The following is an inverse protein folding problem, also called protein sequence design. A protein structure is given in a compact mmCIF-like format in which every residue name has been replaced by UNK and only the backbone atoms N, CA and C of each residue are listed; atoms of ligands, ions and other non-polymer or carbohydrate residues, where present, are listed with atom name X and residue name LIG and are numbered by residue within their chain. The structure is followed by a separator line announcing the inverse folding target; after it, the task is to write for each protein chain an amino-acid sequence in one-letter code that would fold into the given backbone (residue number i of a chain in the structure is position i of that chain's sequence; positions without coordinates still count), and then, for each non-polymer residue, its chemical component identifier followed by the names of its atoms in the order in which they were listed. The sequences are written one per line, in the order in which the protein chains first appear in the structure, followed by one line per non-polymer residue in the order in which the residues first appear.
data_IF_557256765194
#
_entry.id   IF_557256765194
#
_cell.length_a   1.000
_cell.length_b   1.000
_cell.length_c   1.000
_cell.angle_alpha   90.00
_cell.angle_beta   90.00
_cell.angle_gamma   90.00
#
_symmetry.space_group_name_H-M   'P 1'
#
loop_
_entity.id
_entity.type
_entity.pdbx_description
1 polymer ?
#
# COMPACT_ATOMS: atom_id res chain seq x y z
N UNK A 1 65.75 72.96 -12.33
CA UNK A 1 64.52 72.42 -13.34
C UNK A 1 64.63 71.39 -13.06
N UNK A 2 63.71 70.32 -12.33
CA UNK A 2 63.42 69.07 -11.63
C UNK A 2 61.97 68.36 -12.10
N UNK A 3 61.63 68.49 -12.92
CA UNK A 3 60.07 67.32 -13.18
C UNK A 3 60.25 66.32 -12.65
N UNK A 4 59.01 66.76 -11.29
CA UNK A 4 58.28 65.76 -10.63
C UNK A 4 57.75 65.28 -11.43
N UNK A 5 57.52 64.19 -12.15
CA UNK A 5 56.12 63.49 -12.24
C UNK A 5 56.10 62.60 -11.63
N UNK A 6 54.73 63.11 -10.80
CA UNK A 6 53.93 61.83 -9.89
C UNK A 6 53.33 61.36 -10.78
N UNK A 7 53.79 60.02 -10.31
CA UNK A 7 53.16 58.82 -11.22
C UNK A 7 51.92 58.25 -10.17
N UNK A 8 50.83 58.73 -10.63
CA UNK A 8 49.29 58.50 -9.90
C UNK A 8 49.67 56.40 -9.59
N UNK A 9 49.03 55.66 -8.51
CA UNK A 9 49.00 54.77 -8.75
C UNK A 9 47.49 54.29 -9.11
N UNK A 10 46.97 53.74 -10.23
CA UNK A 10 45.29 53.41 -10.74
C UNK A 10 45.20 52.32 -9.72
N UNK A 11 44.43 52.62 -8.49
CA UNK A 11 44.20 51.89 -7.74
C UNK A 11 42.96 51.05 -8.66
N UNK A 12 43.43 49.97 -9.44
CA UNK A 12 42.33 49.07 -9.91
C UNK A 12 41.60 48.66 -8.79
N UNK A 13 40.38 48.92 -8.76
CA UNK A 13 39.01 48.18 -8.14
C UNK A 13 38.67 47.17 -8.46
N UNK A 14 39.46 45.89 -8.55
CA UNK A 14 38.50 45.11 -8.78
C UNK A 14 37.26 44.77 -7.90
N UNK A 15 35.84 45.42 -8.64
CA UNK A 15 34.58 44.13 -8.00
C UNK A 15 34.90 43.24 -7.57
N UNK A 16 35.22 42.80 -6.39
CA UNK A 16 34.88 41.40 -6.07
C UNK A 16 33.67 41.22 -6.20
N UNK A 17 33.16 40.85 -7.48
CA UNK A 17 31.80 40.29 -7.47
C UNK A 17 31.65 39.15 -6.51
N UNK A 18 30.89 39.45 -5.78
CA UNK A 18 31.06 37.81 -4.54
C UNK A 18 30.01 37.58 -5.42
N UNK A 19 30.26 36.30 -5.72
CA UNK A 19 29.55 35.50 -6.25
C UNK A 19 29.04 34.51 -5.28
N UNK A 20 28.15 35.15 -4.57
CA UNK A 20 26.97 34.58 -3.69
C UNK A 20 27.22 33.12 -4.17
N UNK A 21 27.27 32.30 -3.57
CA UNK A 21 26.47 31.08 -3.76
C UNK A 21 25.50 30.65 -4.09
N UNK A 22 24.72 30.72 -5.08
CA UNK A 22 23.34 30.76 -5.28
C UNK A 22 23.11 29.11 -4.69
N UNK A 23 22.66 29.52 -3.25
CA UNK A 23 22.56 28.42 -2.58
C UNK A 23 20.68 28.43 -3.37
N UNK A 24 20.30 27.73 -4.27
CA UNK A 24 19.45 26.77 -4.68
C UNK A 24 18.77 26.87 -3.48
N UNK A 25 17.73 27.88 -2.88
CA UNK A 25 16.88 27.57 -2.08
C UNK A 25 16.75 26.32 -2.26
N UNK A 26 16.62 25.51 -1.17
CA UNK A 26 15.54 24.09 -1.41
C UNK A 26 14.51 24.36 -1.52
N UNK A 27 14.26 24.14 -2.85
CA UNK A 27 12.93 23.98 -3.44
C UNK A 27 12.53 23.10 -2.77
N UNK A 28 11.53 23.37 -1.82
CA UNK A 28 10.57 22.56 -1.55
C UNK A 28 9.92 21.62 -2.26
N UNK A 29 10.49 20.85 -2.64
CA UNK A 29 10.01 19.65 -4.01
C UNK A 29 8.65 19.72 -3.46
N UNK A 30 7.81 20.02 -4.44
CA UNK A 30 6.56 19.76 -4.03
C UNK A 30 6.04 18.79 -4.42
N UNK A 31 6.66 18.14 -2.88
CA UNK A 31 6.21 15.88 -3.20
C UNK A 31 5.16 15.90 -4.08
N UNK A 32 4.99 16.01 -5.31
CA UNK A 32 3.88 15.52 -6.22
C UNK A 32 2.93 14.95 -4.81
N UNK A 33 1.75 15.52 -4.83
CA UNK A 33 1.05 14.66 -3.56
C UNK A 33 0.62 13.51 -3.78
N UNK A 34 0.85 12.94 -2.42
CA UNK A 34 1.23 11.43 -2.45
C UNK A 34 0.19 11.09 -2.68
N UNK A 35 -0.27 10.03 -3.68
CA UNK A 35 -1.84 9.56 -4.07
C UNK A 35 -2.11 8.87 -2.43
N UNK A 36 -3.08 9.22 -1.86
CA UNK A 36 -3.17 8.80 -0.57
C UNK A 36 -3.32 7.33 -0.62
N UNK A 37 -2.50 6.68 0.21
CA UNK A 37 -2.06 4.97 0.21
C UNK A 37 -3.64 4.67 0.25
N UNK A 38 -4.07 3.43 -0.58
CA UNK A 38 -5.35 3.19 -0.81
C UNK A 38 -5.74 2.75 0.72
N UNK A 39 -6.72 3.35 1.32
CA UNK A 39 -7.07 2.84 3.08
C UNK A 39 -7.07 1.14 3.03
N UNK A 40 -6.52 0.45 3.84
CA UNK A 40 -6.61 -0.66 4.05
C UNK A 40 -7.70 -1.43 4.09
N UNK A 41 -7.85 -2.64 3.51
CA UNK A 41 -9.09 -3.00 2.93
C UNK A 41 -8.88 -4.81 2.90
N UNK A 42 -9.99 -5.63 3.71
CA UNK A 42 -9.63 -7.06 3.50
C UNK A 42 -9.52 -7.20 4.65
N UNK A 43 -11.02 -8.26 5.48
CA UNK A 43 -10.56 -9.29 6.60
C UNK A 43 -9.76 -10.05 6.68
N UNK A 44 -9.04 -10.21 7.52
CA UNK A 44 -7.69 -11.42 7.98
C UNK A 44 -8.72 -12.92 8.15
N UNK A 45 -8.71 -13.55 7.67
CA UNK A 45 -9.58 -14.83 7.21
C UNK A 45 -8.38 -15.80 7.88
N UNK A 46 -8.98 -16.90 8.49
CA UNK A 46 -8.81 -18.20 8.50
C UNK A 46 -9.37 -19.07 8.17
N UNK A 47 -8.80 -20.18 7.48
CA UNK A 47 -9.25 -21.30 6.87
C UNK A 47 -9.01 -22.55 7.22
N UNK A 48 -9.62 -23.60 7.72
CA UNK A 48 -9.31 -24.69 8.47
C UNK A 48 -10.08 -25.37 7.71
N UNK A 49 -9.23 -26.75 6.95
CA UNK A 49 -10.38 -27.48 5.96
C UNK A 49 -10.20 -29.10 7.65
N UNK A 50 -10.80 -29.63 6.87
CA UNK A 50 -11.17 -31.02 7.84
C UNK A 50 -11.35 -32.43 7.22
N UNK A 51 -10.79 -32.85 7.03
CA UNK A 51 -11.33 -33.60 5.18
C UNK A 51 -12.37 -33.58 4.56
N UNK A 52 -13.36 -33.74 4.21
CA UNK A 52 -14.50 -32.87 3.73
C UNK A 52 -15.07 -31.74 3.97
N UNK A 53 -15.12 -30.90 5.08
CA UNK A 53 -15.81 -29.78 5.69
C UNK A 53 -14.49 -28.59 5.68
N UNK A 54 -14.77 -27.45 5.93
CA UNK A 54 -14.05 -26.30 5.80
C UNK A 54 -15.00 -25.42 6.77
N UNK A 55 -14.25 -24.95 7.63
CA UNK A 55 -14.76 -23.62 8.13
C UNK A 55 -13.44 -22.12 8.03
N UNK A 56 -14.34 -21.17 7.68
CA UNK A 56 -13.67 -19.99 7.98
C UNK A 56 -13.83 -19.41 8.96
N UNK A 57 -13.05 -18.39 9.52
CA UNK A 57 -13.18 -16.98 10.15
C UNK A 57 -12.62 -15.89 9.79
N UNK A 58 -13.36 -14.66 9.57
CA UNK A 58 -12.99 -13.90 8.90
C UNK A 58 -12.99 -12.42 10.04
N UNK A 59 -11.99 -11.95 10.24
CA UNK A 59 -11.91 -10.79 11.41
C UNK A 59 -11.56 -9.71 10.22
N UNK A 60 -12.33 -8.47 10.27
CA UNK A 60 -12.19 -7.37 9.91
C UNK A 60 -12.17 -5.98 10.37
N UNK A 61 -10.65 -6.21 10.68
CA UNK A 61 -10.05 -5.16 11.90
C UNK A 61 -10.15 -3.35 10.75
N UNK A 62 -10.69 -3.09 9.87
CA UNK A 62 -10.48 -2.27 9.19
C UNK A 62 -11.97 -0.90 9.21
N UNK A 63 -12.09 0.19 9.23
CA UNK A 63 -13.43 0.82 9.01
C UNK A 63 -13.81 0.48 7.51
N UNK A 64 -13.28 -0.25 6.70
CA UNK A 64 -14.74 -0.38 5.52
C UNK A 64 -15.04 -1.71 5.71
N UNK A 65 -15.91 -1.99 5.22
CA UNK A 65 -16.95 -3.61 5.20
C UNK A 65 -16.38 -4.34 4.14
N UNK A 66 -15.93 -5.22 4.42
CA UNK A 66 -15.64 -6.58 3.67
C UNK A 66 -17.07 -7.28 3.23
N UNK A 67 -16.83 -7.58 2.11
CA UNK A 67 -17.62 -9.13 1.60
C UNK A 67 -16.84 -10.18 1.18
N UNK A 68 -17.05 -11.06 2.45
CA UNK A 68 -16.31 -12.57 2.11
C UNK A 68 -16.82 -13.04 1.92
N UNK A 69 -16.23 -14.39 1.21
CA UNK A 69 -16.62 -15.47 0.45
C UNK A 69 -15.82 -16.93 0.61
N UNK A 70 -16.42 -17.79 0.64
CA UNK A 70 -15.00 -19.11 1.25
C UNK A 70 -15.25 -19.65 -0.26
N UNK A 71 -14.21 -19.97 -1.04
CA UNK A 71 -13.64 -20.72 -2.47
C UNK A 71 -13.33 -22.21 -1.75
N UNK A 72 -14.00 -23.43 -2.13
CA UNK A 72 -13.71 -24.68 -2.04
C UNK A 72 -13.58 -25.66 -3.19
N UNK A 73 -12.09 -25.95 -2.93
CA UNK A 73 -11.56 -26.52 -4.05
C UNK A 73 -11.76 -28.35 -4.00
N UNK A 74 -12.57 -29.33 -4.44
CA UNK A 74 -12.82 -30.47 -4.09
C UNK A 74 -11.67 -31.77 -4.97
N UNK A 75 -11.32 -32.02 -4.37
CA UNK A 75 -10.14 -33.46 -4.39
C UNK A 75 -10.08 -34.29 -5.92
N UNK A 76 -11.46 -34.74 -5.88
CA UNK A 76 -11.85 -35.59 -6.86
C UNK A 76 -12.61 -34.66 -7.83
N UNK A 77 -12.48 -35.15 -9.06
CA UNK A 77 -12.49 -34.64 -10.34
C UNK A 77 -14.00 -35.01 -10.42
N UNK A 78 -14.70 -35.03 -10.05
CA UNK A 78 -16.68 -35.58 -9.95
C UNK A 78 -17.28 -35.06 -8.82
N UNK A 79 -16.64 -34.14 -7.66
CA UNK A 79 -16.81 -32.95 -6.84
C UNK A 79 -16.92 -32.15 -7.23
N UNK A 80 -18.02 -31.47 -6.72
CA UNK A 80 -17.78 -30.35 -7.34
C UNK A 80 -17.43 -28.85 -6.35
N UNK A 81 -16.83 -27.91 -7.21
CA UNK A 81 -16.35 -26.96 -6.67
C UNK A 81 -17.24 -26.05 -6.00
N UNK A 82 -17.49 -25.57 -4.48
CA UNK A 82 -18.52 -24.51 -4.34
C UNK A 82 -17.74 -23.03 -4.22
N UNK A 83 -18.46 -22.31 -4.28
CA UNK A 83 -18.45 -21.15 -3.63
C UNK A 83 -19.35 -20.43 -2.49
N UNK A 84 -19.25 -20.27 -1.66
CA UNK A 84 -20.33 -19.41 -0.63
C UNK A 84 -20.94 -18.68 -0.94
N UNK A 85 -21.97 -18.37 -0.40
CA UNK A 85 -22.58 -16.63 -1.11
C UNK A 85 -21.81 -15.54 -0.22
N UNK A 86 -21.52 -13.98 -0.53
CA UNK A 86 -20.99 -13.40 0.03
C UNK A 86 -21.76 -12.66 0.97
N UNK A 87 -20.58 -13.36 2.68
CA UNK A 87 -20.99 -12.30 3.98
C UNK A 87 -20.36 -11.12 3.94
N UNK A 88 -21.53 -10.60 4.28
CA UNK A 88 -20.44 -9.07 4.67
C UNK A 88 -19.84 -8.66 6.49
N UNK A 89 -18.55 -8.73 6.35
CA UNK A 89 -17.83 -8.51 7.73
C UNK A 89 -17.52 -6.90 7.99
N UNK A 90 -18.50 -6.55 8.38
CA UNK A 90 -18.18 -5.09 9.06
C UNK A 90 -17.08 -4.45 9.79
N UNK A 91 -16.76 -3.77 10.10
CA UNK A 91 -16.13 -3.40 11.22
C UNK A 91 -15.91 -3.96 12.19
N UNK A 92 -14.94 -4.54 12.87
CA UNK A 92 -14.75 -4.83 13.98
C UNK A 92 -15.51 -6.34 14.39
N UNK A 93 -15.88 -6.65 13.24
CA UNK A 93 -16.69 -8.15 13.58
C UNK A 93 -16.00 -9.33 12.85
N UNK A 94 -16.59 -10.16 13.54
CA UNK A 94 -15.95 -11.44 12.87
C UNK A 94 -16.71 -12.93 12.17
N UNK A 95 -16.85 -12.98 11.06
CA UNK A 95 -17.84 -13.85 10.25
C UNK A 95 -17.34 -15.07 10.10
N UNK A 96 -18.46 -16.22 10.29
CA UNK A 96 -18.10 -17.39 10.59
C UNK A 96 -18.61 -18.14 9.00
N UNK A 97 -17.85 -18.65 8.19
CA UNK A 97 -18.21 -19.30 7.09
C UNK A 97 -17.83 -20.62 7.00
N UNK A 98 -18.88 -21.75 6.38
CA UNK A 98 -18.78 -23.12 6.44
C UNK A 98 -19.31 -23.95 4.91
N UNK A 99 -18.29 -24.93 4.33
CA UNK A 99 -18.61 -25.46 2.99
C UNK A 99 -18.13 -27.16 3.66
N UNK A 100 -18.28 -28.13 2.33
CA UNK A 100 -17.85 -29.13 2.62
C UNK A 100 -18.20 -29.38 0.88
N UNK A 101 -17.28 -30.17 0.84
CA UNK A 101 -16.72 -31.82 -0.91
C UNK A 101 -17.82 -32.69 -0.30
N UNK A 102 -18.50 -33.52 -1.09
CA UNK A 102 -19.05 -34.38 -0.65
C UNK A 102 -17.87 -35.72 -0.11
N UNK A 103 -16.21 -35.50 -0.46
CA UNK A 103 -15.54 -36.46 -0.80
C UNK A 103 -14.05 -35.55 0.64
N UNK A 104 -13.35 -35.31 -0.03
CA UNK A 104 -11.93 -34.43 0.47
C UNK A 104 -11.79 -33.01 -0.40
N UNK A 105 -11.52 -32.30 0.71
CA UNK A 105 -10.97 -31.19 0.11
C UNK A 105 -10.03 -30.92 -0.09
N UNK A 106 -9.32 -30.60 -1.36
CA UNK A 106 -8.22 -30.14 -2.02
C UNK A 106 -7.55 -28.73 -1.09
N UNK A 107 -8.06 -27.75 -1.26
CA UNK A 107 -7.75 -26.30 -0.89
C UNK A 107 -9.09 -25.99 -0.61
N UNK A 108 -9.45 -25.01 -0.05
CA UNK A 108 -9.90 -23.78 0.56
C UNK A 108 -9.07 -22.18 0.56
N UNK A 109 -10.09 -20.80 0.22
CA UNK A 109 -9.43 -19.77 0.40
C UNK A 109 -10.66 -18.87 0.54
N UNK A 110 -10.33 -17.28 1.50
CA UNK A 110 -11.58 -16.91 1.45
C UNK A 110 -11.12 -15.61 0.00
N UNK A 111 -12.29 -15.16 -0.25
CA UNK A 111 -12.58 -13.69 -1.33
C UNK A 111 -12.81 -12.84 -0.84
N UNK A 112 -12.13 -11.13 -1.30
CA UNK A 112 -12.84 -10.45 -0.34
C UNK A 112 -13.14 -8.97 -1.65
N UNK A 113 -14.53 -8.79 -1.41
CA UNK A 113 -15.26 -8.04 -2.13
C UNK A 113 -15.61 -6.71 -1.55
N UNK A 114 -15.55 -5.20 -2.18
CA UNK A 114 -15.77 -3.94 -2.02
C UNK A 114 -17.48 -3.91 -2.26
#
# INVERSE_FOLDING_TARGET
MRLFRRIAPWLVAVPLVMSLPYEALPQARVRPASTPAPEPFGADCRVRVSGSAVVAYCFNPYPLSDHVSLHIDCARWWDIDTDTAPVEAAPATTVRMTGRCWDTVRSAWANHQR
#
